data_IF_267668290435
#
_entry.id   IF_267668290435
#
_cell.length_a   1.000
_cell.length_b   1.000
_cell.length_c   1.000
_cell.angle_alpha   90.00
_cell.angle_beta   90.00
_cell.angle_gamma   90.00
#
_symmetry.space_group_name_H-M   'P 1'
#
loop_
_entity.id
_entity.type
_entity.pdbx_description
1 polymer ?
#
# COMPACT_ATOMS: atom_id res chain seq x y z
N UNK A 1 4.42 0.45 2.97
CA UNK A 1 4.25 -0.22 1.81
C UNK A 1 5.70 -0.58 1.51
N UNK A 2 5.83 -2.17 1.35
CA UNK A 2 7.06 -2.50 1.53
C UNK A 2 7.17 -3.48 0.88
N UNK A 3 8.11 -4.51 0.12
CA UNK A 3 7.78 -5.73 -0.54
C UNK A 3 9.61 -6.47 0.00
N UNK A 4 10.21 -5.95 0.15
CA UNK A 4 11.37 -7.19 0.72
C UNK A 4 11.79 -6.57 1.67
N UNK A 5 13.32 -7.71 2.59
CA UNK A 5 13.96 -7.28 4.40
C UNK A 5 14.23 -6.34 5.01
N UNK A 6 14.21 -5.16 3.69
CA UNK A 6 15.09 -3.81 3.98
C UNK A 6 13.66 -2.86 4.55
N UNK A 7 12.49 -3.23 4.45
CA UNK A 7 11.09 -2.54 4.58
C UNK A 7 10.67 -2.87 6.16
N UNK A 8 11.50 -4.50 6.56
CA UNK A 8 10.85 -4.80 8.21
C UNK A 8 10.89 -4.31 8.76
N UNK A 9 12.01 -3.64 9.23
CA UNK A 9 12.10 -2.74 10.39
C UNK A 9 11.32 -1.11 10.51
N UNK A 10 10.72 -1.07 9.55
CA UNK A 10 9.85 0.15 9.80
C UNK A 10 8.13 -0.36 9.44
N UNK A 11 8.41 -1.20 8.74
CA UNK A 11 7.00 -2.09 8.72
C UNK A 11 6.45 -2.80 10.14
N UNK A 12 7.42 -3.05 11.18
CA UNK A 12 7.02 -3.76 12.54
C UNK A 12 6.63 -2.16 13.39
N UNK A 13 6.80 -1.00 13.01
CA UNK A 13 6.62 -0.05 13.79
C UNK A 13 5.52 1.07 13.71
N UNK A 14 4.74 0.51 12.32
CA UNK A 14 3.45 0.89 11.46
C UNK A 14 2.54 0.60 11.85
N UNK A 15 1.00 1.87 11.78
CA UNK A 15 0.11 1.28 12.15
C UNK A 15 -0.72 -0.23 11.60
N UNK A 16 -0.12 0.37 10.08
CA UNK A 16 -0.88 0.09 8.69
C UNK A 16 0.23 -0.58 7.97
N UNK A 17 1.17 -1.66 8.46
CA UNK A 17 2.05 -2.22 7.50
C UNK A 17 1.41 -3.04 6.51
N UNK A 18 1.96 -2.37 4.97
CA UNK A 18 1.03 -3.89 4.02
C UNK A 18 2.08 -4.15 2.47
N UNK A 19 1.44 -4.53 1.45
CA UNK A 19 2.74 -4.89 0.48
C UNK A 19 2.17 -5.54 -0.57
N UNK A 20 2.70 -5.92 -1.69
CA UNK A 20 2.27 -6.31 -3.01
C UNK A 20 2.37 -7.67 -3.13
N UNK A 21 1.17 -8.19 -3.80
CA UNK A 21 1.03 -9.77 -3.71
C UNK A 21 2.47 -10.54 -4.06
N UNK A 22 3.25 -10.19 -4.89
CA UNK A 22 4.60 -10.37 -5.04
C UNK A 22 6.15 -9.98 -4.25
N UNK A 23 5.57 -9.63 -2.86
CA UNK A 23 6.49 -9.41 -1.58
C UNK A 23 6.70 -10.87 -1.35
N UNK A 24 8.33 -10.51 -1.00
CA UNK A 24 8.73 -12.07 0.39
C UNK A 24 7.96 -12.58 0.98
N UNK A 25 8.06 -13.78 1.88
CA UNK A 25 7.15 -14.17 2.36
C UNK A 25 7.23 -13.72 3.88
N UNK A 26 8.11 -12.99 4.79
CA UNK A 26 8.79 -12.31 5.76
C UNK A 26 7.97 -11.06 5.98
N UNK A 27 7.80 -10.33 4.76
CA UNK A 27 6.90 -9.38 4.19
C UNK A 27 5.29 -9.10 4.38
N UNK A 28 4.97 -10.18 4.02
CA UNK A 28 3.42 -10.84 3.70
C UNK A 28 3.65 -10.88 5.23
N UNK A 29 3.82 -12.24 6.09
CA UNK A 29 3.73 -12.30 7.41
C UNK A 29 3.43 -10.97 8.46
N UNK A 30 4.09 -10.24 7.97
CA UNK A 30 3.88 -8.81 9.25
C UNK A 30 3.13 -7.56 8.21
N UNK A 31 2.81 -8.27 7.18
CA UNK A 31 1.65 -7.21 6.57
C UNK A 31 0.48 -7.32 7.01
N UNK A 32 -0.57 -6.10 8.08
CA UNK A 32 -2.06 -6.22 7.75
C UNK A 32 -2.50 -6.42 6.62
N UNK A 33 -2.62 -5.95 5.09
CA UNK A 33 -2.91 -5.66 4.29
C UNK A 33 -1.87 -6.19 2.74
N UNK A 34 -2.66 -7.17 2.48
CA UNK A 34 -1.75 -7.57 1.41
C UNK A 34 -2.60 -7.22 -0.26
N UNK A 35 -2.10 -6.48 -1.16
CA UNK A 35 -2.94 -5.92 -2.07
C UNK A 35 -2.51 -7.51 -2.90
N UNK A 36 -3.62 -7.66 -3.88
CA UNK A 36 -4.41 -8.20 -4.61
C UNK A 36 -3.09 -7.78 -5.86
N UNK A 37 -2.57 -6.73 -5.89
CA UNK A 37 -1.51 -6.16 -7.28
C UNK A 37 -0.66 -6.61 -6.87
N UNK A 38 0.44 -6.68 -8.02
CA UNK A 38 2.36 -6.86 -8.13
C UNK A 38 2.63 -5.77 -7.64
N UNK A 39 3.72 -5.58 -7.40
CA UNK A 39 4.50 -4.45 -7.37
C UNK A 39 4.64 -3.96 -8.73
N UNK A 40 4.81 -2.57 -8.63
CA UNK A 40 4.43 -1.99 -10.16
C UNK A 40 3.66 -2.02 -11.32
N UNK A 41 2.29 -2.74 -10.73
CA UNK A 41 0.81 -3.07 -11.72
C UNK A 41 -0.49 -2.58 -10.54
N UNK A 42 -0.28 -1.61 -9.75
CA UNK A 42 -1.46 -0.54 -9.20
C UNK A 42 -1.44 -1.28 -8.13
N UNK A 43 -0.53 -1.88 -7.20
CA UNK A 43 -0.65 -2.21 -5.66
C UNK A 43 -0.39 -0.99 -4.76
N UNK A 44 0.01 0.06 -5.34
CA UNK A 44 -0.13 1.79 -4.71
C UNK A 44 -1.61 1.94 -4.67
N UNK A 45 -1.30 1.93 -6.03
CA UNK A 45 -2.81 2.37 -6.24
C UNK A 45 -3.96 2.28 -5.64
N UNK A 46 -4.00 0.41 -4.81
CA UNK A 46 -4.97 -0.60 -3.93
C UNK A 46 -5.04 0.46 -3.11
N UNK A 47 -3.98 0.55 -2.23
CA UNK A 47 -3.92 1.11 -0.97
C UNK A 47 -4.55 2.34 -0.79
N UNK A 48 -4.34 3.20 -1.55
CA UNK A 48 -4.25 4.97 -2.08
C UNK A 48 -6.12 4.91 -1.85
N UNK A 49 -6.76 3.89 -2.95
CA UNK A 49 -8.04 4.07 -3.27
C UNK A 49 -8.82 3.81 -2.05
N UNK A 50 -8.14 2.75 -1.08
CA UNK A 50 -9.31 2.26 0.17
C UNK A 50 -9.07 3.32 0.91
N UNK A 51 -7.77 4.28 0.81
CA UNK A 51 -7.69 5.47 1.91
C UNK A 51 -8.34 6.52 2.19
N UNK A 52 -8.51 6.95 0.35
CA UNK A 52 -9.28 7.81 0.23
C UNK A 52 -10.59 7.87 0.16
N UNK A 53 -11.08 6.18 -0.02
CA UNK A 53 -12.96 6.28 0.41
C UNK A 53 -13.22 6.07 1.53
N UNK A 54 -12.43 5.64 2.15
CA UNK A 54 -12.76 5.25 3.88
C UNK A 54 -12.61 6.97 4.38
N UNK A 55 -11.64 7.96 3.74
CA UNK A 55 -11.49 9.47 4.60
C UNK A 55 -12.66 10.25 3.47
N UNK A 56 -13.71 9.75 2.72
CA UNK A 56 -14.41 10.41 1.87
C UNK A 56 -14.01 11.41 1.05
N UNK A 57 -12.55 11.46 0.37
CA UNK A 57 -11.66 12.11 -0.48
C UNK A 57 -11.45 11.56 -1.34
N UNK A 58 -12.01 10.49 -2.09
CA UNK A 58 -12.15 9.91 -3.56
C UNK A 58 -12.83 10.28 -4.58
N UNK A 59 -14.67 10.74 -3.89
CA UNK A 59 -15.04 11.41 -5.20
C UNK A 59 -14.68 13.34 -5.24
N UNK A 60 -15.07 13.48 -6.55
CA UNK A 60 -14.51 14.90 -6.57
C UNK A 60 -12.99 15.50 -7.19
N UNK A 61 -12.25 14.51 -6.88
CA UNK A 61 -10.36 15.14 -7.66
C UNK A 61 -10.51 14.44 -8.52
N UNK A 62 -10.93 14.44 -9.83
CA UNK A 62 -11.08 14.87 -11.26
C UNK A 62 -9.82 14.74 -12.09
N UNK A 63 -9.14 16.47 -11.22
CA UNK A 63 -8.18 17.40 -11.64
C UNK A 63 -6.86 16.83 -11.28
N UNK A 64 -5.44 16.77 -11.56
CA UNK A 64 -4.42 16.90 -11.26
C UNK A 64 -4.06 18.77 -10.65
N UNK A 65 -3.41 18.60 -9.98
CA UNK A 65 -2.78 19.87 -9.83
C UNK A 65 -1.06 19.33 -10.06
N UNK A 66 -0.51 19.73 -10.81
CA UNK A 66 1.11 19.92 -11.48
C UNK A 66 1.43 20.72 -10.71
N UNK A 67 2.27 20.37 -9.52
CA UNK A 67 3.35 21.43 -9.00
C UNK A 67 4.68 21.72 -9.57
#
# INVERSE_FOLDING_TARGET
MGDDIPDFPVMKGIGLPCCPQDAVPEIKAISKYVSHKKGGKGAVRDVIEQVLKVQGKWSGNFNAKYD
#
